data_IF_581155138725
#
_entry.id   IF_581155138725
#
_cell.length_a   1.000
_cell.length_b   1.000
_cell.length_c   1.000
_cell.angle_alpha   90.00
_cell.angle_beta   90.00
_cell.angle_gamma   90.00
#
_symmetry.space_group_name_H-M   'P 1'
#
loop_
_entity.id
_entity.type
_entity.pdbx_description
1 polymer ?
#
# COMPACT_ATOMS: atom_id res chain seq x y z
N UNK A 1 -5.55 11.81 -2.79
CA UNK A 1 -4.26 11.28 -2.77
C UNK A 1 -4.34 9.66 -1.54
N UNK A 2 -4.20 8.94 -1.70
CA UNK A 2 -3.96 7.70 -0.85
C UNK A 2 -3.13 8.55 1.06
N UNK A 3 -2.71 9.34 0.80
CA UNK A 3 -2.93 10.47 2.42
C UNK A 3 -3.55 11.51 2.52
N UNK A 4 -4.81 11.96 1.75
CA UNK A 4 -5.97 12.29 1.66
C UNK A 4 -6.98 11.24 2.24
N UNK A 5 -6.98 10.18 1.86
CA UNK A 5 -8.06 9.48 1.91
C UNK A 5 -7.54 8.63 3.59
N UNK A 6 -6.34 8.46 3.84
CA UNK A 6 -5.73 8.08 5.10
C UNK A 6 -6.26 9.01 6.31
N UNK A 7 -6.33 10.93 6.01
CA UNK A 7 -6.74 11.14 7.22
C UNK A 7 -8.50 11.18 6.92
N UNK A 8 -8.79 11.10 5.68
CA UNK A 8 -10.12 10.89 5.55
C UNK A 8 -11.13 9.76 6.29
N UNK A 9 -10.00 9.08 6.11
CA UNK A 9 -10.80 7.36 7.03
C UNK A 9 -10.30 6.93 8.67
N UNK A 10 -9.82 8.11 9.18
CA UNK A 10 -9.73 7.96 10.73
C UNK A 10 -10.85 7.40 11.23
N UNK A 11 -12.07 7.93 11.00
CA UNK A 11 -13.37 7.02 11.63
C UNK A 11 -13.43 5.56 11.58
N UNK A 12 -12.46 4.99 10.33
CA UNK A 12 -12.87 3.91 9.93
C UNK A 12 -11.95 3.22 9.83
N UNK A 13 -11.46 2.32 10.95
CA UNK A 13 -10.07 1.84 11.44
C UNK A 13 -9.57 0.34 10.26
N UNK A 14 -10.85 0.02 9.63
CA UNK A 14 -10.79 -1.34 9.27
C UNK A 14 -10.12 -0.52 7.32
N UNK A 15 -10.85 0.09 7.04
CA UNK A 15 -9.85 1.23 5.61
C UNK A 15 -8.29 1.95 6.47
N UNK A 16 -8.49 2.88 7.44
CA UNK A 16 -7.31 3.40 7.74
C UNK A 16 -6.10 2.71 7.86
N UNK A 17 -6.19 1.87 8.21
CA UNK A 17 -4.77 0.18 8.12
C UNK A 17 -5.04 -0.04 7.01
N UNK A 18 -5.50 -0.26 5.57
CA UNK A 18 -5.28 -0.41 4.64
C UNK A 18 -4.35 0.71 3.51
N UNK A 19 -5.04 1.89 4.02
CA UNK A 19 -4.01 2.80 3.30
C UNK A 19 -3.16 2.97 4.28
N UNK A 20 -3.09 2.81 5.11
CA UNK A 20 -1.57 2.96 6.24
C UNK A 20 -0.59 2.21 5.93
N UNK A 21 -0.64 1.09 5.55
CA UNK A 21 -0.14 0.24 4.49
C UNK A 21 0.57 0.23 3.22
N UNK A 22 -0.49 1.06 2.13
CA UNK A 22 0.08 2.14 1.22
C UNK A 22 1.05 3.03 1.48
N UNK A 23 0.97 4.10 2.83
CA UNK A 23 1.62 5.16 2.88
C UNK A 23 3.26 4.54 3.48
N UNK A 24 3.27 3.24 4.08
CA UNK A 24 4.53 2.71 4.61
C UNK A 24 5.33 2.17 3.30
N UNK A 25 4.58 2.11 2.27
CA UNK A 25 5.72 1.81 0.85
C UNK A 25 5.79 2.78 -0.09
N UNK A 26 5.26 4.13 0.67
CA UNK A 26 5.81 5.12 -0.09
C UNK A 26 4.86 5.62 -1.63
N UNK A 27 3.23 5.01 -1.40
CA UNK A 27 2.48 5.65 -2.68
C UNK A 27 1.37 6.46 -1.87
N UNK A 28 2.12 7.56 -1.56
CA UNK A 28 0.77 8.27 -0.56
C UNK A 28 0.60 9.58 -2.01
N UNK A 29 1.36 9.94 -2.61
CA UNK A 29 0.94 10.53 -3.77
C UNK A 29 -0.51 9.87 -4.74
N UNK A 30 -0.17 8.52 -4.89
CA UNK A 30 -1.27 7.74 -5.49
C UNK A 30 -2.82 8.07 -5.63
N UNK A 31 -3.41 8.52 -6.97
CA UNK A 31 -5.13 8.53 -6.62
C UNK A 31 -5.56 7.53 -6.25
N UNK A 32 -6.96 7.15 -4.79
CA UNK A 32 -7.48 6.10 -5.30
C UNK A 32 -8.36 5.97 -6.70
N UNK A 33 -8.47 4.70 -7.22
CA UNK A 33 -9.10 4.43 -8.44
C UNK A 33 -8.48 4.87 -9.40
N UNK A 34 -6.93 4.95 -9.52
CA UNK A 34 -5.95 5.09 -10.51
C UNK A 34 -6.27 3.95 -11.58
N UNK A 35 -6.03 4.08 -11.95
CA UNK A 35 -5.96 2.95 -13.69
C UNK A 35 -4.26 2.09 -12.98
N UNK A 36 -4.64 0.72 -13.31
CA UNK A 36 -3.98 -0.07 -12.87
C UNK A 36 -2.66 0.09 -14.48
N UNK A 37 -2.71 0.32 -15.28
CA UNK A 37 -2.01 0.61 -16.48
C UNK A 37 -0.98 1.62 -16.11
N UNK A 38 -1.44 2.60 -14.97
CA UNK A 38 -0.54 4.23 -15.61
C UNK A 38 0.41 3.98 -14.66
N UNK A 39 0.55 2.77 -13.55
CA UNK A 39 1.73 2.54 -12.83
C UNK A 39 2.51 2.59 -13.49
N UNK A 40 3.41 2.75 -12.59
CA UNK A 40 4.92 2.65 -12.96
C UNK A 40 5.09 0.48 -11.97
N UNK A 41 6.32 0.29 -13.14
CA UNK A 41 6.34 -0.83 -12.84
C UNK A 41 6.68 -1.36 -10.87
N UNK A 42 7.67 -0.21 -10.72
CA UNK A 42 8.13 0.21 -8.95
C UNK A 42 6.56 0.25 -8.01
N UNK A 43 5.64 0.76 -8.82
CA UNK A 43 4.52 1.53 -8.02
C UNK A 43 3.57 -0.04 -7.61
N UNK A 44 3.86 -0.73 -8.87
CA UNK A 44 3.04 -1.86 -9.01
C UNK A 44 3.38 -2.78 -7.98
N UNK A 45 4.80 -3.13 -8.08
CA UNK A 45 5.31 -4.16 -6.74
C UNK A 45 4.71 -3.55 -5.49
N UNK A 46 5.17 -1.94 -4.95
CA UNK A 46 4.88 -1.85 -3.97
C UNK A 46 3.63 -2.00 -3.70
N UNK A 47 2.32 -1.88 -4.61
CA UNK A 47 0.95 -1.98 -4.09
C UNK A 47 1.10 -3.53 -3.91
N UNK A 48 1.33 -4.33 -4.35
CA UNK A 48 1.42 -5.88 -3.99
C UNK A 48 2.34 -5.88 -2.48
N UNK A 49 3.22 -5.53 -2.76
CA UNK A 49 4.02 -5.45 -1.10
C UNK A 49 2.81 -4.98 0.09
N UNK A 50 2.21 -3.60 -0.26
CA UNK A 50 1.44 -2.87 0.74
C UNK A 50 0.07 -4.16 1.08
N UNK A 51 -0.06 -5.52 0.49
CA UNK A 51 -1.25 -5.91 0.65
C UNK A 51 -0.78 -7.08 0.79
N UNK A 52 0.34 -7.55 0.89
CA UNK A 52 1.01 -8.91 1.62
C UNK A 52 1.45 -8.28 3.03
N UNK A 53 1.80 -7.08 3.68
CA UNK A 53 2.16 -6.02 4.89
C UNK A 53 0.51 -6.18 5.66
N UNK A 54 -0.55 -6.17 4.94
CA UNK A 54 -1.68 -5.63 4.93
C UNK A 54 -2.36 -6.86 6.00
N UNK A 55 -1.71 -8.00 5.39
CA UNK A 55 -1.72 -9.59 6.14
C UNK A 55 -1.81 -9.22 7.64
N UNK A 56 -2.35 -10.09 8.38
CA UNK A 56 -1.98 -10.77 10.04
C UNK A 56 -0.59 -11.30 9.67
N UNK A 57 0.68 -10.72 10.39
CA UNK A 57 1.66 -11.72 10.36
C UNK A 57 1.69 -13.54 10.87
N UNK A 58 2.22 -14.39 9.81
CA UNK A 58 1.76 -15.85 10.98
C UNK A 58 3.18 -15.68 11.45
N UNK A 59 3.98 -15.06 11.14
CA UNK A 59 5.91 -15.73 11.51
C UNK A 59 6.31 -16.45 10.77
N UNK A 60 5.79 -17.22 9.51
CA UNK A 60 6.18 -17.97 8.68
C UNK A 60 6.47 -17.25 7.17
N UNK A 61 6.70 -16.46 7.04
CA UNK A 61 6.74 -15.96 5.48
C UNK A 61 7.89 -15.51 5.40
N UNK A 62 8.53 -15.00 4.36
CA UNK A 62 9.97 -14.57 4.20
C UNK A 62 9.27 -13.97 2.82
N UNK A 63 9.30 -12.63 2.32
CA UNK A 63 9.49 -11.91 1.31
C UNK A 63 10.69 -11.85 0.79
N UNK A 64 11.30 -11.87 -0.71
CA UNK A 64 12.50 -11.63 -1.47
C UNK A 64 11.62 -10.52 -2.57
N UNK A 65 12.37 -9.45 -2.51
CA UNK A 65 12.01 -8.09 -3.63
C UNK A 65 13.41 -8.38 -4.25
N UNK A 66 13.12 -8.26 -5.76
CA UNK A 66 14.46 -7.81 -6.22
C UNK A 66 14.23 -6.24 -6.54
N UNK A 67 14.84 -5.42 -6.19
CA UNK A 67 15.68 -4.26 -6.75
C UNK A 67 14.29 -3.21 -6.02
N UNK A 68 14.72 -3.01 -4.60
CA UNK A 68 13.84 -2.29 -3.61
C UNK A 68 14.84 -0.87 -3.71
N UNK A 69 14.70 0.02 -4.38
CA UNK A 69 14.93 1.62 -4.13
C UNK A 69 14.15 1.93 -3.94
#
# INVERSE_FOLDING_TARGET
TIEEAREFFDPVPAVARKLQTLMDVGLSYIKLGQSATTLSGGEAQRVKLSRELSKRDTGKTLYILDEPT
#
